data_IF_590673199181
#
_entry.id   IF_590673199181
#
_cell.length_a   1.000
_cell.length_b   1.000
_cell.length_c   1.000
_cell.angle_alpha   90.00
_cell.angle_beta   90.00
_cell.angle_gamma   90.00
#
_symmetry.space_group_name_H-M   'P 1'
#
loop_
_entity.id
_entity.type
_entity.pdbx_description
1 polymer ?
#
# COMPACT_ATOMS: atom_id res chain seq x y z
N UNK A 1 -11.50 -13.72 -26.44
CA UNK A 1 -11.49 -13.94 -25.44
C UNK A 1 -10.92 -13.13 -24.19
N UNK A 2 -10.02 -12.04 -24.63
CA UNK A 2 -8.99 -11.38 -23.87
C UNK A 2 -9.53 -10.20 -23.00
N UNK A 3 -10.94 -9.62 -23.45
CA UNK A 3 -11.32 -8.10 -22.77
C UNK A 3 -11.61 -8.48 -21.30
N UNK A 4 -12.17 -9.94 -21.15
CA UNK A 4 -12.97 -10.08 -19.92
C UNK A 4 -11.14 -10.41 -18.63
N UNK A 5 -10.12 -10.98 -18.97
CA UNK A 5 -8.98 -10.85 -17.76
C UNK A 5 -8.51 -9.14 -17.41
N UNK A 6 -8.80 -8.41 -18.31
CA UNK A 6 -8.24 -6.74 -18.61
C UNK A 6 -9.15 -6.27 -17.95
N UNK A 7 -10.73 -6.44 -17.64
CA UNK A 7 -11.78 -6.05 -17.01
C UNK A 7 -11.40 -5.86 -15.50
N UNK A 8 -11.12 -7.54 -14.97
CA UNK A 8 -11.19 -7.95 -13.89
C UNK A 8 -10.04 -7.58 -13.48
N UNK A 9 -8.74 -7.34 -14.18
CA UNK A 9 -7.31 -6.42 -13.48
C UNK A 9 -7.72 -5.23 -13.21
N UNK A 10 -8.28 -4.52 -14.19
CA UNK A 10 -8.61 -3.00 -13.95
C UNK A 10 -9.69 -3.12 -12.34
N UNK A 11 -10.64 -3.92 -12.22
CA UNK A 11 -11.45 -3.54 -11.03
C UNK A 11 -10.67 -4.07 -10.00
N UNK A 12 -9.85 -5.27 -10.18
CA UNK A 12 -9.16 -5.35 -8.91
C UNK A 12 -7.69 -4.35 -8.37
N UNK A 13 -7.00 -3.72 -9.66
CA UNK A 13 -6.31 -2.21 -9.21
C UNK A 13 -7.00 -1.24 -8.75
N UNK A 14 -8.18 -0.91 -9.23
CA UNK A 14 -9.32 -0.11 -8.49
C UNK A 14 -9.73 -0.11 -6.68
N UNK A 15 -9.80 -1.55 -6.53
CA UNK A 15 -9.95 -2.18 -5.18
C UNK A 15 -8.83 -1.71 -4.49
N UNK A 16 -7.93 -2.32 -4.77
CA UNK A 16 -6.42 -1.87 -4.48
C UNK A 16 -6.18 -0.51 -3.96
N UNK A 17 -6.34 0.28 -4.84
CA UNK A 17 -6.16 1.67 -4.77
C UNK A 17 -7.36 2.26 -3.86
N UNK A 18 -8.55 2.13 -4.14
CA UNK A 18 -9.43 2.71 -2.83
C UNK A 18 -9.36 2.05 -1.53
N UNK A 19 -8.89 0.48 -1.52
CA UNK A 19 -8.30 0.10 -0.05
C UNK A 19 -7.16 0.90 0.75
N UNK A 20 -6.19 1.27 -0.55
CA UNK A 20 -4.93 1.90 0.19
C UNK A 20 -5.57 3.44 0.44
N UNK A 21 -6.34 3.96 -0.04
CA UNK A 21 -7.03 5.20 0.80
C UNK A 21 -7.77 5.15 1.93
N UNK A 22 -8.25 4.12 2.27
CA UNK A 22 -8.86 3.78 3.23
C UNK A 22 -7.69 3.55 4.62
N UNK A 23 -7.10 2.44 4.36
CA UNK A 23 -6.10 2.03 5.37
C UNK A 23 -5.06 2.82 5.42
N UNK A 24 -4.54 3.55 4.88
CA UNK A 24 -3.63 4.98 5.21
C UNK A 24 -3.68 5.63 6.51
N UNK A 25 -4.81 6.70 6.45
CA UNK A 25 -5.26 7.08 7.96
C UNK A 25 -5.74 6.80 8.78
N UNK A 26 -5.96 5.34 8.64
CA UNK A 26 -6.42 4.62 10.04
C UNK A 26 -5.47 3.14 9.91
N UNK A 27 -4.72 2.39 9.83
CA UNK A 27 -3.99 1.42 10.21
C UNK A 27 -2.58 1.36 9.54
N UNK A 28 -1.76 2.40 8.52
CA UNK A 28 -0.68 2.67 8.47
C UNK A 28 0.00 3.30 9.74
N UNK A 29 -0.38 4.01 11.04
CA UNK A 29 0.10 4.32 12.21
C UNK A 29 0.84 3.38 12.36
N UNK A 30 2.11 3.73 13.15
CA UNK A 30 3.55 3.20 13.88
C UNK A 30 2.86 2.58 14.92
N UNK A 31 1.20 2.79 16.05
CA UNK A 31 1.14 1.97 16.81
C UNK A 31 0.61 0.96 16.36
N UNK A 32 0.11 0.68 14.93
CA UNK A 32 -0.91 0.16 14.71
C UNK A 32 0.05 -0.48 13.31
N UNK A 33 -0.06 -0.97 12.03
CA UNK A 33 0.76 -1.58 11.28
C UNK A 33 1.80 -0.97 10.35
N UNK A 34 2.06 0.28 10.80
CA UNK A 34 3.40 0.78 10.27
C UNK A 34 2.83 1.67 8.49
N UNK A 35 3.84 2.09 7.69
CA UNK A 35 3.50 2.36 6.80
C UNK A 35 3.61 1.22 5.89
N UNK A 36 2.39 1.37 4.69
CA UNK A 36 2.48 0.12 4.29
C UNK A 36 2.33 -1.25 5.01
N UNK A 37 1.85 -1.47 5.81
CA UNK A 37 1.98 -2.67 6.48
C UNK A 37 3.21 -3.25 6.89
N UNK A 38 4.45 -2.46 7.20
CA UNK A 38 5.90 -2.80 7.02
C UNK A 38 5.64 -3.25 8.73
N UNK A 39 5.10 -3.07 9.30
CA UNK A 39 5.07 -3.29 11.19
C UNK A 39 5.21 -2.13 12.10
N UNK A 40 4.85 -2.22 12.97
CA UNK A 40 4.96 -1.48 13.82
C UNK A 40 4.88 -2.09 15.42
N UNK A 41 4.28 -1.29 16.27
CA UNK A 41 3.59 -2.21 17.82
C UNK A 41 2.56 -3.43 17.00
N UNK A 42 2.06 -3.37 15.73
CA UNK A 42 1.01 -4.42 15.44
C UNK A 42 2.23 -5.34 14.29
N UNK A 43 1.98 -6.58 14.40
CA UNK A 43 2.96 -7.14 13.53
C UNK A 43 3.27 -7.05 11.63
N UNK A 44 3.76 -7.06 11.61
CA UNK A 44 4.14 -6.70 10.00
C UNK A 44 2.91 -7.53 8.90
N UNK A 45 2.36 -6.81 8.32
CA UNK A 45 0.77 -7.46 6.87
C UNK A 45 1.94 -7.85 5.99
N UNK A 46 3.60 -7.68 5.65
CA UNK A 46 3.98 -8.05 4.61
C UNK A 46 4.58 -9.69 4.98
N UNK A 47 4.70 -9.98 3.95
CA UNK A 47 5.55 -11.39 4.18
C UNK A 47 4.87 -12.43 4.28
N UNK A 48 3.64 -12.55 5.08
CA UNK A 48 2.86 -13.61 5.47
C UNK A 48 1.72 -13.43 4.89
N UNK A 49 1.16 -15.24 3.90
CA UNK A 49 0.17 -15.21 3.74
C UNK A 49 -1.35 -15.58 4.60
N UNK A 50 -2.16 -14.38 4.03
CA UNK A 50 -3.88 -14.29 4.82
C UNK A 50 -4.44 -14.85 3.74
N UNK A 51 -5.68 -15.01 4.45
CA UNK A 51 -7.01 -15.19 3.29
C UNK A 51 -7.97 -14.33 3.79
N UNK A 52 -8.72 -14.01 2.78
CA UNK A 52 -9.39 -12.62 2.47
C UNK A 52 -10.87 -12.80 3.32
N UNK A 53 -10.71 -14.26 3.77
CA UNK A 53 -11.98 -14.37 4.92
C UNK A 53 -11.33 -14.13 6.69
N UNK A 54 -10.09 -14.06 6.79
CA UNK A 54 -9.44 -13.96 7.85
C UNK A 54 -9.36 -12.65 8.00
N UNK A 55 -8.68 -11.74 7.35
CA UNK A 55 -8.78 -10.61 7.19
C UNK A 55 -9.84 -9.44 7.08
N UNK A 56 -11.36 -9.99 6.41
CA UNK A 56 -12.17 -9.80 6.79
C UNK A 56 -12.72 -9.65 8.20
N UNK A 57 -12.67 -10.80 8.78
CA UNK A 57 -13.41 -11.48 10.27
C UNK A 57 -12.22 -10.64 11.07
N UNK A 58 -11.02 -10.29 10.86
CA UNK A 58 -10.24 -9.67 11.79
C UNK A 58 -10.30 -7.59 12.14
N UNK A 59 -10.75 -7.70 10.54
CA UNK A 59 -11.11 -6.56 10.15
C UNK A 59 -12.44 -5.74 10.78
N UNK A 60 -13.09 -6.83 10.95
CA UNK A 60 -15.04 -6.40 11.32
C UNK A 60 -14.59 -6.23 12.82
N UNK A 61 -14.14 -7.44 13.21
CA UNK A 61 -14.65 -8.29 15.03
C UNK A 61 -13.41 -7.39 15.56
N UNK A 62 -12.35 -6.86 15.14
CA UNK A 62 -10.71 -6.76 15.64
C UNK A 62 -9.98 -8.32 16.11
N UNK A 63 -9.12 -8.03 16.38
CA UNK A 63 -7.80 -8.90 17.11
C UNK A 63 -7.39 -8.70 18.94
N UNK A 64 -6.65 -9.13 19.39
CA UNK A 64 -5.82 -8.65 20.88
C UNK A 64 -5.28 -7.38 20.08
N UNK A 65 -5.39 -6.34 20.83
CA UNK A 65 -4.80 -4.44 20.51
C UNK A 65 -5.50 -4.33 19.39
N UNK A 66 -6.20 -4.98 18.27
CA UNK A 66 -6.40 -3.97 17.30
C UNK A 66 -8.00 -4.07 17.34
N UNK A 67 -8.57 -2.99 17.73
CA UNK A 67 -10.45 -2.87 17.69
C UNK A 67 -10.82 -3.03 16.01
N UNK A 68 -12.49 -3.31 16.07
CA UNK A 68 -12.99 -4.05 15.16
C UNK A 68 -13.47 -2.54 14.53
N UNK A 69 -13.63 -2.88 13.27
CA UNK A 69 -13.91 -1.54 12.35
C UNK A 69 -15.23 -1.70 11.93
N UNK A 70 -15.95 -2.97 12.20
CA UNK A 70 -17.33 -2.82 11.47
C UNK A 70 -18.27 -1.58 11.65
N UNK A 71 -18.06 -1.11 12.51
CA UNK A 71 -18.71 0.06 12.90
C UNK A 71 -18.56 1.33 11.81
N UNK A 72 -17.23 1.21 11.34
CA UNK A 72 -16.47 2.44 10.88
C UNK A 72 -16.36 2.12 9.35
N UNK A 73 -16.60 1.31 8.63
CA UNK A 73 -16.17 0.86 7.29
C UNK A 73 -17.81 0.01 6.73
N UNK A 74 -18.15 -0.04 5.61
CA UNK A 74 -19.12 -0.88 5.04
C UNK A 74 -18.36 -1.94 4.32
N UNK A 75 -19.31 -3.19 4.73
CA UNK A 75 -18.65 -4.32 3.54
C UNK A 75 -17.54 -4.36 2.49
N UNK A 76 -18.08 -3.59 1.73
CA UNK A 76 -17.52 -3.11 0.58
C UNK A 76 -16.26 -2.03 0.90
N UNK A 77 -16.14 -1.12 1.43
CA UNK A 77 -14.55 -0.30 2.09
C UNK A 77 -14.11 -1.83 2.57
N UNK A 78 -14.45 -2.59 3.39
CA UNK A 78 -13.53 -3.93 4.36
C UNK A 78 -13.25 -4.84 3.35
N UNK A 79 -13.69 -5.19 2.04
CA UNK A 79 -13.18 -5.80 0.95
C UNK A 79 -12.03 -5.36 0.40
N UNK A 80 -12.26 -3.85 0.10
CA UNK A 80 -11.04 -2.64 -0.76
C UNK A 80 -9.60 -2.84 0.19
N UNK A 81 -10.30 -2.74 1.21
CA UNK A 81 -8.80 -2.88 2.25
C UNK A 81 -8.47 -4.05 2.11
N UNK A 82 -8.74 -5.07 2.52
CA UNK A 82 -8.43 -6.16 2.15
C UNK A 82 -7.72 -7.24 0.95
N UNK A 83 -8.52 -5.99 -0.45
CA UNK A 83 -7.89 -6.47 -1.27
C UNK A 83 -6.22 -5.36 -1.36
N UNK A 84 -6.10 -4.30 -1.16
CA UNK A 84 -5.36 -3.91 -0.63
C UNK A 84 -3.55 -4.35 -0.04
N UNK A 85 -4.43 -5.28 1.12
CA UNK A 85 -3.66 -6.15 2.42
C UNK A 85 -2.86 -7.32 1.53
N UNK A 86 -4.09 -7.93 0.98
CA UNK A 86 -3.24 -8.95 -0.52
C UNK A 86 -2.72 -8.67 -1.23
N UNK A 87 -2.30 -7.11 -1.73
CA UNK A 87 -1.50 -6.58 -2.45
C UNK A 87 0.21 -6.53 -2.26
N UNK A 88 0.12 -6.58 -0.96
CA UNK A 88 1.34 -5.95 -0.22
C UNK A 88 2.35 -6.94 -0.75
N UNK A 89 3.94 -6.52 -0.86
CA UNK A 89 4.58 -6.94 -1.34
C UNK A 89 4.88 -8.52 -0.15
N UNK A 90 5.12 -9.55 -0.38
CA UNK A 90 5.66 -10.49 0.35
C UNK A 90 7.31 -10.37 0.66
N UNK A 91 7.63 -9.88 1.70
CA UNK A 91 8.82 -9.32 2.05
C UNK A 91 10.02 -9.97 1.21
N UNK A 92 10.88 -9.09 0.92
CA UNK A 92 12.02 -9.12 0.18
C UNK A 92 12.22 -9.18 -1.44
N UNK A 93 10.74 -8.76 -1.76
CA UNK A 93 10.59 -8.39 -2.97
C UNK A 93 10.18 -6.24 -3.19
N UNK A 94 11.50 -5.88 -4.22
CA UNK A 94 11.31 -4.72 -4.18
C UNK A 94 10.04 -4.16 -5.22
N UNK A 95 9.00 -3.68 -4.22
CA UNK A 95 7.52 -2.75 -4.47
C UNK A 95 7.53 -2.94 -6.09
N UNK A 96 7.70 -3.85 -6.88
CA UNK A 96 7.12 -3.87 -8.16
C UNK A 96 5.72 -3.45 -8.34
N UNK A 97 5.27 -2.26 -7.91
CA UNK A 97 4.19 -1.21 -7.96
C UNK A 97 4.72 0.20 -8.05
N UNK A 98 6.24 0.78 -7.88
CA UNK A 98 6.36 2.00 -8.76
C UNK A 98 6.82 1.97 -10.53
N UNK A 99 5.14 1.03 -10.73
CA UNK A 99 5.36 1.63 -12.39
C UNK A 99 4.57 2.54 -12.60
N UNK A 100 5.66 4.29 -12.09
CA UNK A 100 4.67 5.52 -12.83
C UNK A 100 5.56 5.37 -14.24
N UNK A 101 4.91 5.23 -15.46
CA UNK A 101 5.35 6.21 -16.47
C UNK A 101 5.24 7.13 -16.60
N UNK A 102 5.92 8.26 -15.74
CA UNK A 102 6.56 9.64 -16.25
C UNK A 102 7.90 9.51 -16.20
N UNK A 103 8.59 9.44 -16.80
CA UNK A 103 9.86 10.07 -17.23
C UNK A 103 9.79 11.27 -17.07
N UNK A 104 9.96 12.45 -16.32
CA UNK A 104 10.53 13.90 -16.43
C UNK A 104 12.10 13.46 -16.22
N UNK A 105 12.94 14.08 -16.94
CA UNK A 105 14.37 14.08 -16.77
C UNK A 105 14.33 15.32 -16.05
N UNK A 106 15.20 15.71 -14.32
CA UNK A 106 15.82 16.96 -13.81
C UNK A 106 16.82 16.72 -14.05
N UNK A 107 17.33 17.46 -15.31
CA UNK A 107 18.53 17.95 -15.67
C UNK A 107 19.16 18.94 -14.58
N UNK A 108 20.37 17.96 -13.60
CA UNK A 108 20.69 18.92 -13.22
C UNK A 108 21.97 18.05 -13.35
N UNK A 109 23.24 18.93 -14.03
CA UNK A 109 25.27 19.02 -14.43
C UNK A 109 25.35 20.05 -13.02
N UNK A 110 25.68 19.39 -12.41
CA UNK A 110 26.68 20.46 -11.20
C UNK A 110 28.24 20.39 -12.07
N UNK A 111 29.02 21.52 -11.91
CA UNK A 111 30.42 21.62 -12.76
C UNK A 111 30.49 23.06 -12.56
N UNK A 112 31.41 23.44 -11.34
CA UNK A 112 32.15 25.20 -12.20
C UNK A 112 32.52 25.60 -10.94
N UNK A 113 33.08 25.70 -10.13
CA UNK A 113 33.71 26.60 -9.09
C UNK A 113 34.96 27.52 -9.87
N UNK A 114 34.11 28.30 -10.10
CA UNK A 114 35.43 29.63 -10.95
C UNK A 114 36.13 30.03 -9.87
N UNK A 115 37.47 30.03 -9.88
CA UNK A 115 38.04 30.26 -9.08
C UNK A 115 38.91 31.51 -9.58
N UNK A 116 38.93 32.76 -9.09
CA UNK A 116 39.62 33.81 -9.19
C UNK A 116 40.92 33.67 -9.76
N UNK A 117 40.82 34.51 -11.23
CA UNK A 117 41.86 35.67 -10.99
C UNK A 117 42.29 36.81 -11.67
N UNK A 118 42.22 37.80 -11.40
CA UNK A 118 42.58 38.86 -11.83
C UNK A 118 43.53 39.22 -12.60
N UNK A 119 44.41 39.35 -13.73
CA UNK A 119 44.97 40.69 -14.49
C UNK A 119 44.84 41.80 -13.98
#
# INVERSE_FOLDING_TARGET
MAVAAKTQTQNRQAMIEAGGKLFNPTCSSGYCHGANGTGGSAPSLQGRNFTPEYLTTVITDGAPFMRGFKDDYSAEQIQQIVAYVMSLPRGKEPARAAAQPEARPAGRRAGGWINTLRI
#
